data_IF_499829516326
#
_entry.id   IF_499829516326
#
_cell.length_a   1.000
_cell.length_b   1.000
_cell.length_c   1.000
_cell.angle_alpha   90.00
_cell.angle_beta   90.00
_cell.angle_gamma   90.00
#
_symmetry.space_group_name_H-M   'P 1'
#
loop_
_entity.id
_entity.type
_entity.pdbx_description
1 polymer ?
#
# COMPACT_ATOMS: atom_id res chain seq x y z
N UNK A 1 -11.98 -12.60 17.01
CA UNK A 1 -10.66 -11.18 17.43
C UNK A 1 -10.34 -11.68 18.46
N UNK A 2 -10.43 -12.56 19.52
CA UNK A 2 -9.38 -12.17 20.86
C UNK A 2 -8.07 -12.92 20.54
N UNK A 3 -8.10 -13.88 19.49
CA UNK A 3 -6.89 -14.98 19.30
C UNK A 3 -6.08 -13.87 18.19
N UNK A 4 -6.41 -13.09 17.67
CA UNK A 4 -5.83 -11.81 16.51
C UNK A 4 -4.66 -11.24 17.73
N UNK A 5 -4.88 -11.23 18.62
CA UNK A 5 -4.16 -9.83 19.53
C UNK A 5 -3.45 -11.50 21.28
N UNK A 6 -3.33 -12.08 20.98
CA UNK A 6 -3.16 -12.77 21.61
C UNK A 6 -1.15 -12.73 20.97
N UNK A 7 -0.92 -12.05 22.18
CA UNK A 7 0.74 -11.63 21.99
C UNK A 7 1.81 -12.63 21.49
N UNK A 8 1.31 -13.86 22.64
CA UNK A 8 1.81 -14.98 22.13
C UNK A 8 1.80 -15.38 20.93
N UNK A 9 0.73 -15.72 20.30
CA UNK A 9 0.42 -16.31 18.84
C UNK A 9 1.18 -15.17 17.86
N UNK A 10 0.84 -13.99 18.28
CA UNK A 10 1.56 -13.25 17.53
C UNK A 10 3.16 -13.16 17.21
N UNK A 11 3.59 -13.25 18.51
CA UNK A 11 5.04 -13.52 18.64
C UNK A 11 5.61 -14.87 17.91
N UNK A 12 4.80 -16.56 17.86
CA UNK A 12 5.28 -17.47 17.23
C UNK A 12 4.71 -17.42 16.02
N UNK A 13 3.69 -16.42 15.41
CA UNK A 13 3.35 -16.30 13.61
C UNK A 13 4.56 -15.81 13.34
N UNK A 14 5.06 -14.53 13.75
CA UNK A 14 6.72 -14.10 13.34
C UNK A 14 7.43 -14.71 13.07
N UNK A 15 7.81 -15.63 14.00
CA UNK A 15 8.86 -16.44 14.39
C UNK A 15 8.79 -17.58 13.03
N UNK A 16 7.79 -18.01 12.74
CA UNK A 16 7.26 -18.83 11.79
C UNK A 16 6.93 -18.32 10.39
N UNK A 17 7.35 -17.25 10.82
CA UNK A 17 6.70 -16.61 9.24
C UNK A 17 8.25 -16.41 8.70
N UNK A 18 9.06 -16.00 9.38
CA UNK A 18 10.81 -15.47 9.16
C UNK A 18 11.43 -16.43 9.18
N UNK A 19 10.52 -18.02 9.72
CA UNK A 19 11.63 -19.40 9.42
C UNK A 19 11.44 -19.34 8.27
N UNK A 20 10.28 -19.71 7.76
CA UNK A 20 9.94 -19.78 6.37
C UNK A 20 10.16 -19.07 4.98
N UNK A 21 10.13 -17.93 5.42
CA UNK A 21 10.77 -16.92 4.61
C UNK A 21 12.40 -16.91 4.14
N UNK A 22 13.21 -17.22 5.42
CA UNK A 22 14.59 -17.93 5.11
C UNK A 22 14.81 -19.47 4.52
N UNK A 23 14.04 -20.37 4.98
CA UNK A 23 14.01 -21.24 3.99
C UNK A 23 13.60 -21.20 2.74
N UNK A 24 13.10 -20.60 2.30
CA UNK A 24 12.72 -20.28 0.83
C UNK A 24 13.66 -19.30 0.46
N UNK A 25 14.62 -18.86 0.79
CA UNK A 25 16.26 -17.82 0.30
C UNK A 25 17.01 -18.65 -0.13
N UNK A 26 17.15 -18.47 -1.72
CA UNK A 26 18.19 -18.89 -2.49
C UNK A 26 19.92 -18.97 -1.55
N UNK A 27 21.00 -19.84 -1.72
CA UNK A 27 22.07 -19.88 -1.56
C UNK A 27 22.82 -18.67 -2.01
N UNK A 28 22.32 -17.85 -2.92
CA UNK A 28 23.20 -16.67 -3.79
C UNK A 28 22.28 -15.29 -2.31
N UNK A 29 21.05 -16.03 -2.25
CA UNK A 29 20.29 -14.45 -1.63
C UNK A 29 19.04 -13.82 -1.85
N UNK A 30 18.74 -15.14 -2.99
CA UNK A 30 17.45 -14.58 -3.64
C UNK A 30 16.47 -14.98 -3.23
N UNK A 31 14.90 -14.31 -3.54
CA UNK A 31 14.04 -15.56 -3.63
C UNK A 31 14.00 -15.15 -5.03
N UNK A 32 12.65 -16.55 -4.99
CA UNK A 32 11.94 -16.74 -6.72
C UNK A 32 10.92 -16.57 -6.45
N UNK A 33 10.21 -17.06 -7.74
CA UNK A 33 8.60 -16.96 -8.12
C UNK A 33 7.88 -18.40 -7.26
N UNK A 34 8.83 -19.23 -7.51
CA UNK A 34 8.51 -21.00 -6.94
C UNK A 34 9.54 -21.33 -6.65
N UNK A 35 9.40 -22.75 -5.43
CA UNK A 35 10.99 -23.34 -5.15
C UNK A 35 11.56 -24.08 -6.44
N UNK A 36 12.62 -24.12 -6.63
CA UNK A 36 14.01 -24.52 -7.45
C UNK A 36 13.40 -23.65 -9.35
N UNK A 37 13.14 -22.63 -9.06
CA UNK A 37 13.53 -21.78 -10.39
C UNK A 37 14.61 -20.95 -9.86
N UNK A 38 15.31 -20.31 -10.59
CA UNK A 38 16.21 -18.97 -10.32
C UNK A 38 15.97 -17.78 -9.87
N UNK A 39 16.62 -17.27 -9.00
CA UNK A 39 16.38 -15.76 -7.64
C UNK A 39 15.69 -15.03 -8.96
N UNK A 40 14.88 -14.77 -8.33
CA UNK A 40 14.15 -12.91 -8.61
C UNK A 40 14.25 -11.95 -8.19
N UNK A 41 15.03 -10.87 -9.42
CA UNK A 41 15.59 -9.63 -9.07
C UNK A 41 14.04 -8.58 -8.25
N UNK A 42 12.80 -9.06 -8.88
CA UNK A 42 11.75 -8.41 -8.40
C UNK A 42 11.26 -9.01 -6.87
N UNK A 43 11.46 -10.51 -6.84
CA UNK A 43 10.71 -10.77 -5.66
C UNK A 43 11.55 -10.54 -4.67
N UNK A 44 13.09 -10.68 -4.97
CA UNK A 44 14.22 -10.43 -3.67
C UNK A 44 13.94 -8.54 -3.22
N UNK A 45 13.47 -7.95 -4.07
CA UNK A 45 13.75 -6.79 -4.25
C UNK A 45 12.31 -6.43 -3.27
N UNK A 46 10.86 -6.56 -3.38
CA UNK A 46 9.94 -6.77 -2.53
C UNK A 46 10.15 -7.07 -1.41
N UNK A 47 10.86 -8.07 -1.11
CA UNK A 47 10.90 -9.04 0.59
C UNK A 47 12.19 -7.71 1.03
N UNK A 48 13.03 -7.52 0.46
CA UNK A 48 14.17 -6.71 0.81
C UNK A 48 13.30 -5.22 1.55
N UNK A 49 12.77 -4.75 0.68
CA UNK A 49 11.85 -3.66 0.92
C UNK A 49 10.65 -3.83 2.12
N UNK A 50 10.45 -5.12 2.49
CA UNK A 50 9.45 -5.13 3.49
C UNK A 50 10.44 -5.56 4.87
N UNK A 51 11.88 -6.17 4.54
CA UNK A 51 13.12 -6.04 5.67
C UNK A 51 13.14 -4.81 6.29
N UNK A 52 13.44 -4.14 5.48
CA UNK A 52 13.59 -2.64 5.31
C UNK A 52 13.10 -1.83 6.35
N UNK A 53 11.64 -1.85 5.87
CA UNK A 53 10.62 -1.79 6.69
C UNK A 53 10.11 -1.94 7.95
N UNK A 54 10.70 -3.36 8.17
CA UNK A 54 10.13 -3.93 9.43
C UNK A 54 10.69 -3.01 10.74
N UNK A 55 11.87 -2.61 10.73
CA UNK A 55 12.36 -1.90 11.60
C UNK A 55 11.08 -0.54 12.18
N UNK A 56 10.80 -0.01 11.16
CA UNK A 56 10.10 1.40 11.33
C UNK A 56 8.53 0.70 11.66
N UNK A 57 7.99 -0.06 11.27
CA UNK A 57 6.87 -1.12 12.12
C UNK A 57 6.63 -1.40 13.63
N UNK A 58 8.14 -2.05 13.90
CA UNK A 58 8.13 -2.84 15.23
C UNK A 58 9.15 -2.12 15.94
N UNK A 59 9.58 -0.92 16.03
CA UNK A 59 10.51 0.12 16.92
C UNK A 59 12.11 -0.30 16.98
N UNK A 60 12.06 -1.41 16.42
CA UNK A 60 13.25 -2.67 17.02
C UNK A 60 13.94 -2.45 15.39
N UNK A 61 15.70 -2.19 15.26
CA UNK A 61 16.57 -2.99 14.67
C UNK A 61 16.23 -4.25 13.79
N UNK A 62 16.19 -5.03 12.41
CA UNK A 62 16.52 -6.09 12.46
C UNK A 62 17.57 -6.70 13.48
N UNK A 63 17.41 -8.31 13.72
CA UNK A 63 18.21 -9.07 14.42
C UNK A 63 18.43 -10.53 13.74
N UNK A 64 19.23 -11.45 13.91
CA UNK A 64 18.63 -12.82 13.82
C UNK A 64 18.49 -13.04 12.64
N UNK A 65 17.71 -13.81 12.16
CA UNK A 65 16.92 -13.90 10.47
C UNK A 65 16.94 -13.23 10.03
N UNK A 66 15.89 -11.66 10.21
CA UNK A 66 15.85 -10.94 9.71
C UNK A 66 17.05 -10.28 9.22
N UNK A 67 17.90 -10.21 9.77
CA UNK A 67 19.18 -9.31 9.71
C UNK A 67 20.02 -9.84 8.57
N UNK A 68 19.94 -11.47 8.83
CA UNK A 68 21.00 -12.34 8.21
C UNK A 68 20.18 -12.66 6.55
N UNK A 69 18.98 -12.32 6.46
CA UNK A 69 18.61 -12.59 4.91
C UNK A 69 18.35 -11.02 4.52
N UNK A 70 18.26 -9.70 4.86
CA UNK A 70 18.26 -8.35 4.60
C UNK A 70 20.21 -8.61 3.98
N UNK A 71 21.33 -8.85 5.09
CA UNK A 71 21.80 -9.08 4.04
C UNK A 71 22.76 -9.65 2.95
N UNK A 72 22.11 -11.15 3.04
CA UNK A 72 22.47 -11.76 1.87
C UNK A 72 21.59 -11.36 0.83
N UNK A 73 20.22 -10.48 0.84
CA UNK A 73 19.44 -10.30 -0.55
C UNK A 73 20.31 -8.88 -0.43
N UNK A 74 20.55 -8.09 -0.10
CA UNK A 74 21.82 -7.08 -0.46
C UNK A 74 22.64 -7.28 -1.29
N UNK A 75 23.52 -8.35 -0.99
CA UNK A 75 24.73 -9.11 -1.60
C UNK A 75 24.55 -9.77 -2.85
N UNK A 76 23.04 -10.39 -3.08
CA UNK A 76 22.65 -10.70 -4.18
C UNK A 76 22.28 -9.29 -5.05
N UNK A 77 21.55 -8.16 -4.79
CA UNK A 77 21.04 -7.21 -5.30
C UNK A 77 22.45 -6.16 -5.86
N UNK A 78 23.10 -6.17 -5.16
CA UNK A 78 24.88 -5.71 -5.71
C UNK A 78 25.37 -6.63 -6.80
N UNK A 79 25.41 -7.43 -6.73
CA UNK A 79 25.72 -8.38 -7.78
C UNK A 79 25.08 -8.45 -8.97
N UNK A 80 24.19 -8.27 -8.85
CA UNK A 80 22.93 -7.97 -9.79
C UNK A 80 22.80 -6.43 -10.69
N UNK A 81 23.06 -5.85 -9.57
CA UNK A 81 23.25 -4.04 -9.92
C UNK A 81 24.47 -4.18 -10.85
N UNK A 82 25.91 -4.87 -10.10
CA UNK A 82 27.22 -4.67 -11.21
C UNK A 82 26.95 -5.30 -12.30
N UNK A 83 26.36 -6.63 -12.47
CA UNK A 83 26.00 -7.14 -14.43
C UNK A 83 25.66 -6.44 -14.93
N UNK A 84 24.84 -5.73 -14.32
CA UNK A 84 23.68 -4.71 -15.37
C UNK A 84 24.33 -3.78 -15.77
N UNK A 85 25.31 -3.12 -14.79
CA UNK A 85 26.36 -2.26 -15.37
C UNK A 85 26.92 -2.77 -16.13
N UNK A 86 27.30 -3.33 -16.45
CA UNK A 86 28.67 -3.89 -17.09
C UNK A 86 28.09 -4.46 -18.84
N UNK A 87 26.84 -4.38 -18.41
CA UNK A 87 26.08 -5.08 -19.53
C UNK A 87 25.69 -3.94 -20.53
N UNK A 88 25.10 -2.70 -19.56
CA UNK A 88 25.00 -1.35 -20.10
C UNK A 88 26.15 -1.12 -20.59
N UNK A 89 27.33 -0.91 -20.03
CA UNK A 89 28.40 -0.29 -20.63
C UNK A 89 29.26 -0.91 -21.81
N UNK A 90 28.94 -2.57 -21.87
CA UNK A 90 29.12 -2.89 -23.08
C UNK A 90 28.30 -2.63 -24.66
N UNK A 91 26.98 -1.85 -24.16
CA UNK A 91 25.94 -1.89 -25.07
C UNK A 91 26.12 -0.71 -25.34
N UNK A 92 26.49 0.23 -24.41
CA UNK A 92 26.96 1.95 -25.16
C UNK A 92 28.47 1.47 -25.84
N UNK A 93 28.94 1.28 -25.71
CA UNK A 93 30.40 0.59 -26.51
C UNK A 93 30.41 0.06 -27.77
N UNK A 94 29.14 -0.39 -28.04
CA UNK A 94 28.57 -0.62 -29.04
C UNK A 94 27.52 -0.29 -29.97
N UNK A 95 27.57 1.02 -29.25
CA UNK A 95 26.74 2.21 -29.62
C UNK A 95 25.25 2.26 -29.26
N UNK A 96 24.88 2.25 -28.56
CA UNK A 96 23.59 1.56 -28.11
C UNK A 96 23.65 3.46 -27.10
N UNK A 97 22.68 3.74 -26.96
CA UNK A 97 22.07 5.04 -26.16
C UNK A 97 20.93 4.76 -24.83
N UNK A 98 21.44 4.83 -23.59
CA UNK A 98 20.89 4.74 -22.81
C UNK A 98 20.52 5.82 -22.32
N UNK A 99 18.86 6.01 -22.38
CA UNK A 99 18.68 7.31 -21.75
C UNK A 99 17.49 6.87 -20.52
N UNK A 100 16.85 5.94 -20.39
CA UNK A 100 16.15 5.33 -18.91
C UNK A 100 16.98 4.56 -18.44
N UNK A 101 16.73 4.38 -17.11
CA UNK A 101 17.07 2.79 -15.89
C UNK A 101 15.82 1.66 -16.53
N UNK A 102 16.92 0.47 -16.29
CA UNK A 102 15.81 -0.73 -16.47
C UNK A 102 14.18 -0.76 -14.69
N UNK A 103 13.71 -1.20 -14.11
CA UNK A 103 13.10 -1.26 -13.29
C UNK A 103 13.64 -1.78 -11.85
N UNK A 104 14.79 -2.87 -12.48
CA UNK A 104 15.61 -3.49 -11.51
C UNK A 104 16.59 -2.11 -11.07
N UNK A 105 17.55 -1.82 -12.02
CA UNK A 105 18.50 -0.63 -11.43
C UNK A 105 17.33 0.73 -10.91
N UNK A 106 16.25 0.99 -10.90
CA UNK A 106 15.73 1.79 -9.84
C UNK A 106 15.28 1.22 -8.79
N UNK A 107 14.59 0.04 -8.53
CA UNK A 107 14.22 -0.73 -7.05
C UNK A 107 16.09 -0.77 -6.54
N UNK A 108 16.95 -1.09 -7.20
CA UNK A 108 18.30 -1.23 -6.73
C UNK A 108 18.65 0.12 -5.94
N UNK A 109 18.54 1.47 -6.33
CA UNK A 109 18.93 2.85 -6.32
C UNK A 109 17.72 2.93 -4.99
N UNK A 110 16.33 2.60 -5.04
CA UNK A 110 15.39 2.96 -4.40
C UNK A 110 16.15 2.28 -2.31
N UNK A 111 16.09 1.30 -2.76
CA UNK A 111 16.58 0.29 -1.58
C UNK A 111 17.89 0.98 -1.00
N UNK A 112 18.60 1.17 -1.60
CA UNK A 112 19.91 1.87 -1.20
C UNK A 112 19.18 3.50 -0.17
N UNK A 113 18.56 3.96 -1.25
CA UNK A 113 18.12 5.24 -0.46
C UNK A 113 17.43 5.01 0.83
N UNK A 114 16.36 4.22 0.61
CA UNK A 114 15.44 3.80 1.97
C UNK A 114 16.14 3.19 3.17
N UNK A 115 17.41 2.18 2.92
CA UNK A 115 17.77 1.76 4.11
C UNK A 115 18.83 2.16 4.39
N UNK A 116 19.74 3.00 3.77
CA UNK A 116 20.94 3.80 4.44
C UNK A 116 21.97 2.28 3.76
N UNK A 117 21.67 1.25 3.24
CA UNK A 117 22.79 0.00 2.80
C UNK A 117 24.07 1.25 2.28
N UNK A 118 25.22 0.52 2.76
CA UNK A 118 26.46 0.89 2.26
C UNK A 118 26.70 -0.14 0.51
N UNK A 119 26.72 1.04 -0.19
CA UNK A 119 27.28 0.75 -1.55
C UNK A 119 28.92 -0.12 -1.01
N UNK A 120 28.89 -1.21 -1.50
CA UNK A 120 30.49 -1.70 -1.75
C UNK A 120 31.39 -0.89 -2.91
N UNK A 121 32.63 -1.03 -2.87
CA UNK A 121 33.40 -0.62 -3.77
C UNK A 121 33.71 -1.11 -4.84
N UNK A 122 33.47 -2.51 -5.35
CA UNK A 122 32.97 -3.03 -6.36
C UNK A 122 32.12 -2.01 -6.96
N UNK A 123 30.59 -1.86 -6.73
CA UNK A 123 29.95 -1.03 -6.86
C UNK A 123 29.40 0.41 -7.24
N UNK A 124 30.73 0.91 -6.32
CA UNK A 124 30.33 2.75 -6.84
C UNK A 124 30.05 3.07 -8.01
N UNK A 125 31.25 2.55 -9.21
CA UNK A 125 30.80 2.80 -10.27
C UNK A 125 29.80 2.37 -10.73
N UNK A 126 28.68 1.54 -10.52
CA UNK A 126 27.90 1.03 -10.83
C UNK A 126 26.57 1.88 -10.62
N UNK A 127 26.56 2.22 -8.98
CA UNK A 127 25.86 3.55 -8.83
C UNK A 127 25.81 4.44 -8.83
N UNK A 128 26.77 5.10 -8.96
CA UNK A 128 26.76 6.48 -9.37
C UNK A 128 26.39 6.54 -10.84
N UNK A 129 26.59 5.45 -11.87
CA UNK A 129 26.24 5.36 -13.19
C UNK A 129 24.52 5.58 -13.21
N UNK A 130 24.16 4.63 -12.28
CA UNK A 130 22.47 4.64 -11.88
C UNK A 130 22.12 6.01 -11.65
N UNK A 131 22.89 6.49 -10.69
CA UNK A 131 22.68 7.61 -9.93
C UNK A 131 22.62 9.07 -10.98
N UNK A 132 23.67 9.17 -11.61
CA UNK A 132 23.16 10.24 -13.05
C UNK A 132 22.20 10.38 -14.06
N UNK A 133 22.02 9.09 -14.14
CA UNK A 133 20.82 8.76 -14.71
C UNK A 133 19.21 9.29 -14.26
N UNK A 134 19.45 8.96 -13.11
CA UNK A 134 17.66 9.40 -12.21
C UNK A 134 17.97 11.22 -12.47
N UNK A 135 16.33 10.99 -12.95
CA UNK A 135 15.88 12.49 -12.49
C UNK A 135 15.84 13.15 -14.77
N UNK A 136 16.81 12.42 -15.14
CA UNK A 136 16.87 12.74 -17.16
C UNK A 136 15.18 12.14 -17.67
N UNK A 137 14.23 11.56 -16.94
CA UNK A 137 12.99 11.05 -17.59
C UNK A 137 11.26 11.88 -16.75
N UNK A 138 11.58 12.97 -16.44
CA UNK A 138 10.45 13.38 -15.81
C UNK A 138 9.50 13.25 -16.17
N UNK A 139 9.37 13.84 -17.55
CA UNK A 139 8.19 13.94 -18.57
C UNK A 139 7.66 12.73 -19.22
N UNK A 140 8.20 11.44 -19.13
CA UNK A 140 7.98 10.18 -19.48
C UNK A 140 7.83 8.90 -18.36
N UNK A 141 8.15 9.53 -17.07
CA UNK A 141 8.09 8.68 -16.26
C UNK A 141 6.63 8.19 -15.21
N UNK A 142 6.18 6.83 -15.38
CA UNK A 142 5.09 6.69 -15.00
C UNK A 142 5.66 7.14 -12.80
N UNK A 143 4.09 7.25 -12.45
CA UNK A 143 3.98 7.79 -10.95
C UNK A 143 5.02 6.91 -10.25
N UNK A 144 5.10 5.99 -9.97
CA UNK A 144 5.47 5.32 -9.43
C UNK A 144 6.96 5.42 -9.51
N UNK A 145 7.54 5.59 -10.73
CA UNK A 145 9.07 5.78 -10.73
C UNK A 145 9.22 7.28 -10.60
N UNK A 146 8.47 7.95 -10.78
CA UNK A 146 8.46 9.91 -10.38
C UNK A 146 8.56 9.38 -8.74
N UNK A 147 8.41 8.43 -8.03
CA UNK A 147 7.72 8.51 -6.31
C UNK A 147 9.27 8.04 -6.39
N UNK A 148 9.90 7.10 -6.55
CA UNK A 148 11.16 6.50 -6.19
C UNK A 148 12.19 7.63 -7.08
N UNK A 149 12.11 8.13 -7.97
CA UNK A 149 13.11 9.87 -8.57
C UNK A 149 13.16 10.30 -7.23
N UNK A 150 12.28 10.71 -7.32
CA UNK A 150 12.21 12.10 -5.80
C UNK A 150 12.56 11.49 -4.39
N UNK A 151 12.07 10.23 -4.26
CA UNK A 151 12.98 9.36 -2.56
C UNK A 151 14.30 9.24 -2.97
N UNK A 152 15.57 9.08 -4.33
CA UNK A 152 16.22 8.54 -4.46
C UNK A 152 16.91 9.87 -4.17
N UNK A 153 16.75 10.91 -5.14
CA UNK A 153 17.13 11.97 -5.30
C UNK A 153 17.39 13.16 -3.85
N UNK A 154 16.54 13.18 -3.08
CA UNK A 154 16.14 13.65 -1.73
C UNK A 154 17.55 12.87 -1.31
N UNK A 155 17.43 11.41 -1.19
CA UNK A 155 18.42 10.64 -0.43
C UNK A 155 19.73 11.34 -0.56
N UNK A 156 19.93 11.75 -1.85
CA UNK A 156 20.99 11.86 -2.32
C UNK A 156 22.25 13.59 -1.97
N UNK A 157 20.74 14.17 -1.52
CA UNK A 157 20.98 15.86 -1.55
C UNK A 157 20.72 16.27 -2.48
N UNK A 158 20.17 16.26 -3.83
CA UNK A 158 19.56 16.67 -4.90
C UNK A 158 18.44 17.10 -5.14
N UNK A 159 17.94 18.22 -4.11
CA UNK A 159 16.49 18.67 -3.38
C UNK A 159 16.16 19.21 -4.43
N UNK A 160 16.84 19.90 -5.37
CA UNK A 160 16.06 20.56 -6.96
C UNK A 160 15.75 19.97 -7.51
N UNK A 161 16.24 19.05 -8.31
CA UNK A 161 15.83 17.76 -8.88
C UNK A 161 14.47 17.08 -8.40
N UNK A 162 14.62 16.69 -6.98
CA UNK A 162 13.56 15.70 -6.59
C UNK A 162 12.01 16.19 -6.53
N UNK A 163 12.55 18.21 -6.10
CA UNK A 163 10.95 19.08 -6.12
C UNK A 163 10.61 19.31 -6.97
N UNK A 164 10.97 19.46 -8.53
CA UNK A 164 10.27 18.55 -9.63
C UNK A 164 9.58 17.81 -9.95
N UNK A 165 9.73 16.30 -9.57
CA UNK A 165 9.32 15.37 -9.36
C UNK A 165 8.30 15.17 -8.83
N UNK A 166 8.36 15.67 -7.30
CA UNK A 166 7.04 16.09 -6.21
C UNK A 166 6.11 16.92 -7.11
N UNK A 167 6.74 18.53 -7.78
CA UNK A 167 5.33 19.21 -8.37
C UNK A 167 4.68 18.80 -9.82
N UNK A 168 5.36 17.40 -10.65
CA UNK A 168 4.80 16.87 -10.92
C UNK A 168 3.99 15.78 -10.67
N UNK A 169 4.17 15.13 -9.39
CA UNK A 169 3.11 14.14 -8.59
C UNK A 169 1.91 14.98 -8.59
N UNK A 170 2.27 16.31 -7.82
CA UNK A 170 1.23 16.64 -7.13
C UNK A 170 -0.16 17.17 -8.36
N UNK A 171 0.43 17.87 -9.93
CA UNK A 171 -0.21 18.00 -10.97
C UNK A 171 -1.59 16.68 -11.62
N UNK A 172 -1.10 15.65 -10.94
CA UNK A 172 -2.18 14.33 -11.55
C UNK A 172 -3.02 14.20 -10.16
N UNK A 173 -2.64 14.69 -9.12
CA UNK A 173 -3.12 14.44 -7.79
C UNK A 173 -4.97 15.16 -8.11
N UNK A 174 -5.77 13.86 -7.34
CA UNK A 174 -7.19 13.99 -7.32
C UNK A 174 -7.45 14.35 -5.75
N UNK A 175 -8.30 15.51 -5.67
CA UNK A 175 -8.91 16.03 -4.37
C UNK A 175 -9.99 16.53 -4.60
N UNK A 176 -10.66 15.12 -3.17
CA UNK A 176 -12.57 15.87 -3.21
C UNK A 176 -12.40 15.54 -1.44
N UNK A 177 -13.16 16.24 -0.80
CA UNK A 177 -13.86 15.73 0.52
C UNK A 177 -14.61 14.43 0.42
N UNK A 178 -14.54 13.80 -0.03
CA UNK A 178 -14.99 12.37 -0.02
C UNK A 178 -14.15 11.09 -0.21
N UNK A 179 -13.23 11.43 -0.89
CA UNK A 179 -12.40 10.16 -1.00
C UNK A 179 -11.27 10.38 -0.67
N UNK A 180 -10.90 12.13 -0.09
CA UNK A 180 -9.50 12.38 -0.08
C UNK A 180 -8.76 12.70 -1.23
N UNK A 181 -7.51 12.83 -1.07
CA UNK A 181 -6.10 12.45 -2.59
C UNK A 181 -6.21 11.64 -2.70
N UNK A 182 -5.78 10.98 -4.14
CA UNK A 182 -5.45 10.22 -4.70
C UNK A 182 -5.39 10.36 -6.48
N UNK A 183 -4.79 9.07 -7.49
CA UNK A 183 -4.64 9.20 -8.79
C UNK A 183 -5.43 8.17 -8.90
N UNK A 184 -6.04 8.95 -10.13
CA UNK A 184 -7.19 8.37 -11.06
C UNK A 184 -6.73 7.57 -12.10
N UNK A 185 -6.15 6.51 -11.66
CA UNK A 185 -5.28 5.08 -12.04
C UNK A 185 -6.31 4.22 -12.95
N UNK A 186 -7.28 4.27 -12.46
CA UNK A 186 -8.53 3.40 -12.56
C UNK A 186 -8.67 3.19 -14.03
N UNK A 187 -8.49 4.39 -14.98
CA UNK A 187 -8.37 3.94 -16.61
C UNK A 187 -7.66 2.89 -17.57
N UNK A 188 -6.80 2.51 -16.65
CA UNK A 188 -6.09 1.69 -17.37
C UNK A 188 -5.34 0.65 -17.47
N UNK A 189 -5.25 -0.32 -18.10
CA UNK A 189 -5.31 -1.87 -17.92
C UNK A 189 -4.18 -2.00 -17.09
N UNK A 190 -4.06 -3.08 -15.89
CA UNK A 190 -2.98 -3.79 -15.49
C UNK A 190 -1.80 -3.58 -15.90
N UNK A 191 -0.73 -3.45 -15.54
CA UNK A 191 0.77 -3.42 -15.79
C UNK A 191 1.35 -4.12 -14.67
N UNK A 192 2.45 -4.79 -14.41
CA UNK A 192 3.32 -5.16 -13.62
C UNK A 192 3.93 -4.54 -13.15
N UNK A 193 4.16 -3.65 -11.91
CA UNK A 193 4.56 -1.85 -11.39
C UNK A 193 3.65 -0.87 -11.22
N UNK A 194 2.74 -1.21 -12.08
CA UNK A 194 1.82 -0.33 -11.94
C UNK A 194 0.63 -0.68 -11.28
N UNK A 195 0.69 -1.31 -9.95
CA UNK A 195 -0.50 -1.52 -9.04
C UNK A 195 -0.89 -0.16 -8.19
N UNK A 196 -1.94 0.32 -7.99
CA UNK A 196 -2.15 1.73 -7.33
C UNK A 196 -1.91 1.54 -6.10
N UNK A 197 -1.83 0.74 -5.27
CA UNK A 197 -1.65 0.90 -3.47
C UNK A 197 -0.41 1.44 -3.91
N UNK A 198 0.59 0.37 -4.13
CA UNK A 198 2.26 0.13 -4.19
C UNK A 198 2.58 1.49 -4.26
N UNK A 199 2.07 1.94 -5.38
CA UNK A 199 2.40 3.51 -6.21
C UNK A 199 1.79 4.38 -4.87
N UNK A 200 0.39 4.89 -4.72
CA UNK A 200 0.27 5.60 -4.07
C UNK A 200 1.10 5.71 -2.48
N UNK A 201 1.63 4.75 -2.25
CA UNK A 201 2.15 4.31 -0.56
C UNK A 201 3.37 5.05 -1.18
N UNK A 202 4.17 4.79 -2.20
CA UNK A 202 5.80 5.18 -2.77
C UNK A 202 5.85 6.67 -2.79
N UNK A 203 4.56 7.05 -3.39
CA UNK A 203 3.87 8.83 -2.99
C UNK A 203 4.16 9.09 -2.24
N UNK A 204 3.03 8.70 -1.46
CA UNK A 204 2.81 9.43 0.30
C UNK A 204 4.15 9.08 0.88
N UNK A 205 5.27 8.59 0.91
CA UNK A 205 6.78 8.86 0.95
C UNK A 205 7.42 9.67 0.76
N UNK A 206 7.00 9.61 -0.91
CA UNK A 206 8.48 10.92 -1.52
C UNK A 206 7.59 12.32 -1.02
N UNK A 207 6.16 12.46 -1.14
CA UNK A 207 5.10 13.65 -0.09
C UNK A 207 6.55 14.14 1.13
N UNK A 208 5.82 12.96 2.28
CA UNK A 208 6.55 12.85 3.04
C UNK A 208 8.05 13.31 3.37
N UNK A 209 8.97 13.03 2.61
CA UNK A 209 10.49 13.08 2.71
C UNK A 209 10.38 14.94 2.04
N UNK A 210 9.76 14.84 0.95
CA UNK A 210 10.52 16.33 0.72
C UNK A 210 9.49 17.50 1.69
N UNK A 211 8.83 16.92 2.47
CA UNK A 211 8.50 17.86 3.58
C UNK A 211 7.23 18.91 3.44
N UNK A 212 7.07 19.60 4.36
CA UNK A 212 5.81 20.43 4.22
C UNK A 212 4.33 19.91 3.56
N UNK A 213 4.18 18.44 3.20
CA UNK A 213 3.19 18.16 2.87
C UNK A 213 2.32 17.08 3.67
N UNK A 214 2.41 17.46 4.81
CA UNK A 214 1.18 16.36 6.04
C UNK A 214 -0.16 16.44 6.05
N UNK A 215 -0.61 17.53 5.59
CA UNK A 215 -2.26 17.95 5.49
C UNK A 215 -2.42 16.78 3.54
N UNK A 216 -1.52 17.15 3.02
CA UNK A 216 -2.11 16.16 1.75
C UNK A 216 -1.43 14.36 2.07
N UNK A 217 -0.47 14.21 2.90
CA UNK A 217 -0.51 12.84 2.96
C UNK A 217 -1.48 11.97 4.03
N UNK A 218 -2.24 12.87 5.15
CA UNK A 218 -3.32 12.97 5.59
C UNK A 218 -4.41 12.12 4.92
N UNK A 219 -4.87 12.99 4.10
CA UNK A 219 -5.59 13.33 2.83
C UNK A 219 -5.98 11.99 1.90
N UNK A 220 -4.80 11.63 1.35
CA UNK A 220 -3.93 10.31 0.79
C UNK A 220 -4.20 8.62 1.57
N UNK A 221 -3.96 9.16 2.98
CA UNK A 221 -4.70 7.51 3.85
C UNK A 221 -5.67 7.61 4.01
N UNK A 222 -6.64 8.49 3.80
CA UNK A 222 -8.21 8.67 3.72
C UNK A 222 -8.65 8.03 2.81
N UNK A 223 -8.15 8.24 1.76
CA UNK A 223 -8.25 7.46 0.21
C UNK A 223 -7.70 5.74 0.55
N UNK A 224 -6.14 5.97 1.17
CA UNK A 224 -6.18 4.36 1.26
C UNK A 224 -6.69 3.71 2.24
N UNK A 225 -7.27 3.94 3.28
CA UNK A 225 -8.09 3.12 3.87
C UNK A 225 -9.70 2.77 3.22
N UNK A 226 -10.35 3.60 2.35
CA UNK A 226 -11.63 3.46 1.93
C UNK A 226 -11.35 2.43 0.27
N UNK A 227 -10.29 2.29 -0.46
CA UNK A 227 -9.78 0.91 -1.04
C UNK A 227 -9.45 -0.11 0.31
N UNK A 228 -9.53 -0.10 1.10
CA UNK A 228 -10.04 -1.38 2.11
C UNK A 228 -11.03 -2.06 1.84
N UNK A 229 -10.90 -3.56 1.21
CA UNK A 229 -12.39 -4.30 0.89
C UNK A 229 -12.63 -5.20 2.62
N UNK A 230 -12.40 -6.07 2.93
CA UNK A 230 -12.85 -6.17 4.15
C UNK A 230 -12.06 -6.16 5.43
N UNK A 231 -11.10 -6.96 5.39
CA UNK A 231 -9.70 -7.32 6.07
C UNK A 231 -8.41 -6.88 5.80
N UNK A 232 -8.14 -6.89 4.15
CA UNK A 232 -7.13 -6.57 3.57
C UNK A 232 -7.64 -5.35 2.79
N UNK A 233 -6.76 -5.13 1.38
CA UNK A 233 -6.18 -4.65 0.25
C UNK A 233 -6.19 -5.97 -1.15
N UNK A 234 -6.62 -5.22 -1.97
CA UNK A 234 -6.07 -6.80 -3.62
C UNK A 234 -5.28 -7.50 -3.62
N UNK A 235 -4.31 -6.96 -2.57
CA UNK A 235 -3.01 -8.31 -2.65
C UNK A 235 -2.31 -8.16 -1.22
N UNK A 236 -1.48 -8.87 -1.31
CA UNK A 236 -0.52 -9.43 -0.13
C UNK A 236 0.26 -8.40 -0.41
N UNK A 237 0.69 -8.06 -1.04
CA UNK A 237 1.86 -6.74 -1.24
C UNK A 237 0.97 -5.25 -0.82
N UNK A 238 -0.08 -4.98 -1.81
CA UNK A 238 -0.92 -4.18 -1.13
C UNK A 238 -1.34 -4.10 -0.10
N UNK A 239 -1.33 -4.97 1.04
CA UNK A 239 -1.74 -5.06 2.28
C UNK A 239 -0.43 -4.38 3.03
N UNK A 240 0.63 -5.06 2.54
CA UNK A 240 1.51 -5.07 3.52
C UNK A 240 2.16 -3.22 3.74
N UNK A 241 2.14 -3.01 2.16
CA UNK A 241 2.54 -1.50 1.74
C UNK A 241 1.60 -0.03 2.57
N UNK A 242 0.20 -0.62 2.45
CA UNK A 242 -0.77 -0.26 2.70
C UNK A 242 -0.60 0.18 4.16
N UNK A 243 -0.99 -0.88 5.30
CA UNK A 243 -0.06 -1.23 6.50
C UNK A 243 1.12 -0.16 6.95
N UNK A 244 2.26 -0.35 6.15
CA UNK A 244 3.37 0.11 6.53
C UNK A 244 2.69 1.66 5.91
N UNK A 245 1.95 2.19 5.27
CA UNK A 245 1.52 3.55 4.99
C UNK A 245 1.17 4.10 6.10
N UNK A 246 0.22 3.74 6.57
CA UNK A 246 -0.62 3.58 7.76
C UNK A 246 -0.34 4.24 8.70
N UNK A 247 0.70 3.10 9.53
CA UNK A 247 1.48 2.97 10.73
C UNK A 247 2.75 3.91 10.54
N UNK A 248 3.39 4.21 9.52
CA UNK A 248 4.51 4.71 9.66
C UNK A 248 4.75 6.06 8.87
N UNK A 249 3.69 6.60 7.92
CA UNK A 249 3.91 7.84 7.70
C UNK A 249 2.65 8.54 8.08
N UNK A 250 3.13 10.15 8.38
CA UNK A 250 2.19 10.77 8.87
C UNK A 250 1.63 11.01 10.11
N UNK A 251 0.66 11.35 10.64
CA UNK A 251 0.36 10.82 12.13
C UNK A 251 0.12 9.34 12.80
N UNK A 252 0.53 9.39 13.81
CA UNK A 252 0.62 7.95 14.51
C UNK A 252 -0.82 7.73 14.50
N UNK A 253 -1.06 6.60 14.15
CA UNK A 253 -2.60 6.03 14.26
C UNK A 253 -2.72 5.45 15.62
N UNK A 254 -1.69 4.63 16.03
CA UNK A 254 -1.40 4.12 17.06
C UNK A 254 -1.41 4.56 18.71
N UNK A 255 -1.17 5.81 18.26
CA UNK A 255 -0.69 6.73 19.64
C UNK A 255 -2.21 6.88 20.33
N UNK A 256 -3.34 6.76 19.65
CA UNK A 256 -4.94 7.22 20.08
C UNK A 256 -5.22 5.77 21.46
N UNK A 257 -5.60 6.46 22.11
CA UNK A 257 -6.15 5.51 23.34
C UNK A 257 -7.71 4.73 22.78
N UNK A 258 -8.18 5.41 21.51
CA UNK A 258 -9.11 5.22 21.40
C UNK A 258 -10.60 5.07 21.62
N UNK A 259 -10.54 6.39 22.58
CA UNK A 259 -11.76 7.77 22.84
C UNK A 259 -12.42 8.04 22.80
N UNK A 260 -13.58 7.23 22.13
CA UNK A 260 -15.19 7.15 20.67
C UNK A 260 -15.91 7.12 21.58
N UNK A 261 -16.72 8.17 21.50
CA UNK A 261 -18.29 8.41 21.99
C UNK A 261 -19.21 8.58 20.75
N UNK A 262 -20.18 7.39 20.79
CA UNK A 262 -21.26 7.41 19.76
C UNK A 262 -22.55 7.45 20.61
N UNK A 263 -22.86 8.22 20.18
CA UNK A 263 -24.38 8.51 20.28
C UNK A 263 -25.78 8.19 19.09
N UNK A 264 -26.51 7.19 19.62
CA UNK A 264 -27.32 6.40 18.63
C UNK A 264 -28.54 6.61 18.94
N UNK A 265 -29.78 7.92 19.00
CA UNK A 265 -30.54 7.73 19.89
C UNK A 265 -30.58 8.20 21.55
N UNK A 266 -30.88 6.92 22.42
CA UNK A 266 -30.69 7.34 23.37
C UNK A 266 -29.52 6.32 23.59
N UNK A 267 -28.88 5.49 22.96
CA UNK A 267 -28.14 4.77 23.61
C UNK A 267 -27.05 5.31 23.08
N UNK A 268 -25.84 5.22 24.44
CA UNK A 268 -24.43 5.88 24.28
C UNK A 268 -23.47 4.53 24.50
N UNK A 269 -22.61 4.65 23.29
CA UNK A 269 -21.49 3.49 23.34
C UNK A 269 -20.16 4.19 23.78
N UNK A 270 -19.20 4.01 24.41
CA UNK A 270 -17.66 4.30 25.06
C UNK A 270 -16.68 3.31 24.14
N UNK A 271 -15.89 3.78 23.54
CA UNK A 271 -14.81 2.49 23.18
C UNK A 271 -13.86 2.59 24.07
N UNK A 272 -13.87 3.40 25.13
CA UNK A 272 -12.59 3.15 26.66
C UNK A 272 -13.35 3.73 27.48
N UNK A 273 -13.17 2.24 28.35
CA UNK A 273 -12.94 2.44 29.65
C UNK A 273 -11.72 2.10 30.77
N UNK A 274 -11.77 2.91 31.51
CA UNK A 274 -10.66 2.43 32.37
C UNK A 274 -10.12 1.51 33.00
N UNK A 275 -11.58 0.72 33.51
CA UNK A 275 -11.72 -0.52 33.93
C UNK A 275 -11.09 -1.87 32.98
N UNK A 276 -11.52 -0.91 31.24
CA UNK A 276 -10.47 -2.32 30.41
C UNK A 276 -9.24 -1.91 30.23
N UNK A 277 -8.49 -3.28 30.50
CA UNK A 277 -7.21 -2.97 30.11
C UNK A 277 -7.22 -3.40 28.15
N UNK A 278 -7.35 -1.85 27.24
CA UNK A 278 -7.36 -2.28 26.03
C UNK A 278 -6.06 -1.80 25.49
N UNK A 279 -5.66 -2.85 24.45
CA UNK A 279 -3.81 -2.88 24.35
C UNK A 279 -4.43 -0.90 23.30
N UNK A 280 -3.46 -0.17 23.05
CA UNK A 280 -3.26 0.74 22.42
C UNK A 280 -3.66 0.71 20.97
N UNK A 281 -4.39 1.64 20.92
CA UNK A 281 -4.86 1.57 18.91
C UNK A 281 -5.85 0.32 18.44
N UNK A 282 -6.15 -0.29 19.50
CA UNK A 282 -7.60 -1.91 19.21
C UNK A 282 -8.90 -1.26 20.03
N UNK A 283 -8.80 0.10 20.36
CA UNK A 283 -10.67 0.25 20.45
C UNK A 283 -11.61 0.11 19.15
N UNK A 284 -11.92 -1.04 19.36
CA UNK A 284 -13.09 -1.18 18.17
C UNK A 284 -14.17 -1.58 18.75
N UNK A 285 -15.64 -1.59 18.36
CA UNK A 285 -16.69 -1.41 18.92
C UNK A 285 -17.38 -2.08 17.46
N UNK A 286 -18.44 -3.25 17.17
CA UNK A 286 -19.11 -3.74 16.99
C UNK A 286 -20.38 -3.85 17.37
N UNK A 287 -21.36 -2.74 17.20
CA UNK A 287 -22.70 -3.36 18.04
C UNK A 287 -23.93 -3.18 16.49
N UNK A 288 -24.59 -3.88 16.70
CA UNK A 288 -25.98 -4.55 15.63
C UNK A 288 -27.41 -4.58 16.25
N UNK A 289 -28.04 -3.94 15.90
CA UNK A 289 -29.12 -3.49 16.40
C UNK A 289 -30.38 -4.55 15.69
N UNK A 290 -31.11 -5.37 15.84
CA UNK A 290 -32.57 -5.96 15.18
C UNK A 290 -33.19 -5.72 15.02
N UNK A 291 -34.17 -5.79 13.87
CA UNK A 291 -35.23 -5.19 13.35
C UNK A 291 -36.20 -4.86 14.64
N UNK A 292 -36.91 -3.54 14.55
CA UNK A 292 -37.66 -2.99 15.87
C UNK A 292 -36.70 -2.80 16.92
N UNK A 293 -35.88 -2.63 16.87
CA UNK A 293 -34.97 -1.66 17.84
C UNK A 293 -35.39 -0.09 18.10
N UNK A 294 -35.10 0.40 19.41
CA UNK A 294 -35.57 1.94 19.09
C UNK A 294 -34.54 2.69 18.19
N UNK A 295 -32.94 2.32 18.52
CA UNK A 295 -32.07 2.75 17.93
C UNK A 295 -32.12 2.91 16.01
N UNK A 296 -32.58 1.88 15.23
CA UNK A 296 -33.35 1.77 14.24
C UNK A 296 -34.30 3.58 13.76
N UNK A 297 -34.72 3.94 14.67
CA UNK A 297 -35.48 5.47 14.68
C UNK A 297 -34.74 6.47 14.88
N UNK A 298 -33.68 6.66 15.59
CA UNK A 298 -32.86 7.62 15.65
C UNK A 298 -32.55 8.23 14.13
N UNK A 299 -32.52 9.45 14.42
CA UNK A 299 -32.25 10.59 13.20
C UNK A 299 -30.89 11.07 12.60
N UNK A 300 -30.26 10.75 13.71
CA UNK A 300 -28.73 11.30 14.05
C UNK A 300 -27.65 10.35 14.94
N UNK A 301 -26.87 10.05 14.19
CA UNK A 301 -25.23 9.04 14.78
C UNK A 301 -24.50 10.44 15.18
N UNK A 302 -24.43 10.95 16.52
CA UNK A 302 -23.11 11.29 17.31
C UNK A 302 -22.05 10.36 17.29
N UNK A 303 -20.61 11.22 16.83
CA UNK A 303 -19.47 10.51 17.05
C UNK A 303 -18.39 11.55 17.68
N UNK A 304 -18.28 11.70 18.93
CA UNK A 304 -17.01 12.87 19.39
C UNK A 304 -15.90 12.02 19.56
N UNK A 305 -15.26 12.20 19.15
CA UNK A 305 -13.65 11.76 19.48
C UNK A 305 -12.95 12.91 20.63
N UNK A 306 -12.60 12.13 21.66
CA UNK A 306 -12.91 12.83 22.91
C UNK A 306 -11.02 12.88 23.10
N UNK A 307 -9.90 12.23 22.16
CA UNK A 307 -8.74 12.14 22.65
C UNK A 307 -7.91 12.51 21.22
N UNK A 308 -6.34 12.76 21.24
CA UNK A 308 -5.82 12.68 19.74
C UNK A 308 -5.65 11.41 18.63
N UNK A 309 -5.45 11.56 17.49
CA UNK A 309 -5.86 10.92 16.86
C UNK A 309 -6.75 10.66 16.01
N UNK A 310 -7.20 9.77 15.18
CA UNK A 310 -7.99 9.16 14.32
C UNK A 310 -8.57 8.43 14.45
N UNK A 311 -9.93 8.64 14.14
CA UNK A 311 -10.57 7.31 14.92
C UNK A 311 -12.05 7.13 13.14
N UNK A 312 -11.94 5.68 13.30
CA UNK A 312 -13.22 5.49 12.05
C UNK A 312 -14.16 4.57 12.32
N UNK A 313 -15.04 4.81 11.45
CA UNK A 313 -16.29 3.99 11.92
C UNK A 313 -17.43 3.96 10.49
N UNK A 314 -18.13 2.93 10.19
CA UNK A 314 -18.97 2.83 9.36
C UNK A 314 -20.66 2.40 9.58
N UNK A 315 -21.25 3.08 9.36
CA UNK A 315 -22.67 2.50 9.87
C UNK A 315 -23.35 1.95 8.44
N UNK A 316 -23.79 0.63 8.66
CA UNK A 316 -24.40 -0.05 7.43
C UNK A 316 -26.01 -0.39 8.24
N UNK A 317 -26.96 -0.03 7.11
CA UNK A 317 -28.14 -0.41 7.20
C UNK A 317 -28.13 -1.62 6.15
N UNK A 318 -29.18 -2.55 6.83
CA UNK A 318 -29.52 -3.54 6.09
C UNK A 318 -31.37 -3.55 5.92
N UNK A 319 -31.97 -3.51 4.67
CA UNK A 319 -33.43 -3.85 4.58
C UNK A 319 -33.67 -4.49 3.52
N UNK A 320 -34.69 -5.21 3.74
CA UNK A 320 -35.40 -5.74 2.44
C UNK A 320 -36.15 -5.02 1.97
N UNK A 321 -35.75 -4.99 0.60
CA UNK A 321 -36.68 -3.82 -0.68
C UNK A 321 -36.77 -4.73 -1.79
N UNK A 322 -38.32 -4.79 -2.47
CA UNK A 322 -38.61 -5.15 -3.63
C UNK A 322 -37.68 -4.83 -4.71
N UNK A 323 -37.43 -5.94 -5.56
CA UNK A 323 -37.01 -5.90 -6.73
C UNK A 323 -37.31 -4.80 -7.24
N UNK A 324 -38.46 -4.54 -7.70
CA UNK A 324 -39.09 -3.11 -8.49
C UNK A 324 -38.94 -1.74 -7.49
N UNK A 325 -37.94 -1.65 -6.49
CA UNK A 325 -37.45 -0.32 -5.86
C UNK A 325 -36.06 -0.22 -5.81
N UNK A 326 -35.86 -1.68 -6.53
CA UNK A 326 -34.04 -1.09 -6.41
C UNK A 326 -33.14 -0.39 -7.77
N UNK A 327 -33.39 0.54 -7.45
CA UNK A 327 -32.48 1.93 -9.04
C UNK A 327 -31.68 1.31 -9.07
N UNK A 328 -31.40 1.63 -10.28
CA UNK A 328 -30.11 0.76 -11.06
C UNK A 328 -28.85 1.90 -10.49
N UNK A 329 -27.89 1.59 -9.87
CA UNK A 329 -26.81 2.54 -10.01
C UNK A 329 -26.23 2.26 -10.97
N UNK A 330 -25.73 3.41 -11.64
CA UNK A 330 -24.70 3.46 -12.77
C UNK A 330 -23.63 3.23 -12.24
N UNK A 331 -22.51 2.60 -13.15
CA UNK A 331 -21.77 1.96 -12.99
C UNK A 331 -21.23 1.67 -14.88
N UNK A 332 -19.85 1.62 -15.60
CA UNK A 332 -19.56 1.61 -16.60
C UNK A 332 -20.13 0.35 -17.14
N UNK A 333 -20.24 -0.44 -15.95
CA UNK A 333 -21.31 -1.81 -16.75
C UNK A 333 -23.10 -1.65 -16.11
N UNK A 334 -23.53 -1.42 -17.29
CA UNK A 334 -25.00 -1.79 -16.69
C UNK A 334 -25.73 -2.92 -17.36
N UNK A 335 -26.08 -3.97 -16.17
CA UNK A 335 -26.79 -5.48 -16.75
C UNK A 335 -28.39 -4.96 -16.68
N UNK A 336 -29.18 -5.13 -17.63
CA UNK A 336 -30.40 -5.43 -17.75
C UNK A 336 -30.91 -6.77 -18.24
N UNK A 337 -31.86 -7.21 -16.92
CA UNK A 337 -32.61 -8.36 -16.96
C UNK A 337 -33.94 -8.55 -17.60
N UNK A 338 -34.37 -8.75 -18.76
CA UNK A 338 -35.47 -8.84 -19.00
C UNK A 338 -35.90 -10.42 -19.15
N UNK A 339 -37.42 -10.38 -18.25
CA UNK A 339 -37.74 -11.61 -18.42
C UNK A 339 -39.14 -11.69 -19.77
N UNK A 340 -38.88 -12.72 -20.44
CA UNK A 340 -40.25 -12.75 -21.92
C UNK A 340 -40.67 -14.41 -21.23
N UNK A 341 -41.78 -14.38 -21.63
CA UNK A 341 -42.97 -15.23 -21.67
C UNK A 341 -43.31 -15.89 -22.87
N UNK A 342 -42.38 -17.28 -23.32
CA UNK A 342 -42.97 -17.56 -24.58
C UNK A 342 -44.16 -18.11 -24.47
N UNK A 343 -44.87 -17.57 -25.71
CA UNK A 343 -46.33 -18.05 -26.01
C UNK A 343 -46.15 -18.84 -27.17
N UNK A 344 -47.20 -20.28 -27.37
CA UNK A 344 -47.18 -20.55 -28.43
C UNK A 344 -48.57 -19.97 -28.87
N UNK A 345 -48.90 -19.46 -30.00
CA UNK A 345 -50.01 -19.43 -30.84
C UNK A 345 -50.49 -20.33 -31.25
N UNK A 346 -52.01 -20.34 -31.88
CA UNK A 346 -52.92 -21.11 -31.96
C UNK A 346 -52.36 -22.04 -33.56
N UNK A 347 -51.09 -20.97 -34.03
CA UNK A 347 -50.50 -21.48 -35.43
C UNK A 347 -49.55 -22.50 -34.75
N UNK A 348 -49.26 -22.91 -34.17
CA UNK A 348 -47.99 -23.37 -33.60
C UNK A 348 -46.48 -22.60 -33.62
N UNK A 349 -46.93 -21.20 -33.82
CA UNK A 349 -45.54 -20.27 -33.87
C UNK A 349 -45.39 -19.58 -32.88
N UNK A 350 -44.04 -19.74 -31.96
CA UNK A 350 -43.79 -19.31 -30.79
C UNK A 350 -43.21 -17.69 -31.24
N UNK A 351 -43.96 -17.12 -30.05
CA UNK A 351 -43.65 -15.77 -29.82
C UNK A 351 -43.18 -15.47 -28.17
N UNK A 352 -41.91 -14.56 -28.28
CA UNK A 352 -41.47 -14.16 -26.99
C UNK A 352 -41.67 -12.88 -26.30
#
# INVERSE_FOLDING_TARGET
IATLFDLNNLANNNITTLTRLKELQDADGAWSWYKGMPGSRNMTGYITELLVRLPLLTGQKNSGDALSMQQAAFKYLHQQALEEYKSIRKAERDGAKITTLSHSAMTYLYLIAISGEKVPAANEAAYSYFLSKVGKNLNTAEMGMKAQSAIILLKAGRTAEANEFIASIKEHLVQTNEQGAYFAFNEKPFRWGMQPIPVHVEVMEALRLAGGNDALVEEMKLWLLKQKQTTSWNSPVATADAVYALLCQGTDLLATRGDVRIVLGNKVLETYSPAKTTVPGLGYIKESFAQGSPELRAKSITVEKRDAGIAWGAVYAQYLSPISDVKQQGGELAVEKKLYVERTLATGKKEL
#
